data_IF_174981185734
#
_entry.id   IF_174981185734
#
_cell.length_a   1.000
_cell.length_b   1.000
_cell.length_c   1.000
_cell.angle_alpha   90.00
_cell.angle_beta   90.00
_cell.angle_gamma   90.00
#
_symmetry.space_group_name_H-M   'P 1'
#
loop_
_entity.id
_entity.type
_entity.pdbx_description
1 polymer ?
#
# COMPACT_ATOMS: atom_id res chain seq x y z
N UNK A 1 -48.62 3.59 -14.50
CA UNK A 1 -47.51 3.59 -14.15
C UNK A 1 -46.84 4.28 -12.42
N UNK A 2 -46.79 3.98 -11.76
CA UNK A 2 -46.93 4.92 -10.55
C UNK A 2 -45.11 4.99 -10.33
N UNK A 3 -44.81 6.42 -10.31
CA UNK A 3 -43.41 6.72 -9.85
C UNK A 3 -42.73 6.25 -8.89
N UNK A 4 -41.85 5.79 -8.46
CA UNK A 4 -40.84 5.23 -7.64
C UNK A 4 -41.09 6.91 -6.95
N UNK A 5 -41.11 6.74 -5.39
CA UNK A 5 -40.77 7.58 -4.79
C UNK A 5 -39.82 7.55 -4.19
N UNK A 6 -39.40 8.86 -4.38
CA UNK A 6 -37.50 9.31 -4.26
C UNK A 6 -37.56 8.91 -2.41
N UNK A 7 -36.77 8.09 -2.58
CA UNK A 7 -36.00 7.83 -0.84
C UNK A 7 -35.96 9.35 0.04
N UNK A 8 -36.74 9.53 0.42
CA UNK A 8 -36.51 10.77 1.44
C UNK A 8 -35.82 10.51 2.72
N UNK A 9 -34.39 10.43 2.43
CA UNK A 9 -33.66 9.88 3.98
C UNK A 9 -33.80 11.42 4.92
N UNK A 10 -34.54 10.75 5.63
CA UNK A 10 -35.03 12.12 6.75
C UNK A 10 -34.23 11.07 8.36
N UNK A 11 -33.35 11.98 9.12
CA UNK A 11 -32.39 11.40 10.10
C UNK A 11 -33.21 10.88 11.04
N UNK A 12 -33.33 9.33 11.48
CA UNK A 12 -33.90 9.29 12.64
C UNK A 12 -32.85 9.06 13.52
N UNK A 13 -33.68 9.01 14.98
CA UNK A 13 -33.18 8.83 16.48
C UNK A 13 -33.34 7.55 16.94
N UNK A 14 -34.45 7.40 16.18
CA UNK A 14 -35.61 5.78 16.51
C UNK A 14 -34.62 4.83 16.39
N UNK A 15 -33.74 4.51 17.03
CA UNK A 15 -33.35 3.15 16.62
C UNK A 15 -33.79 1.68 17.00
N UNK A 16 -34.91 1.61 17.30
CA UNK A 16 -35.77 0.64 18.13
C UNK A 16 -35.92 -0.36 16.76
N UNK A 17 -36.08 -0.18 15.31
CA UNK A 17 -35.77 -1.29 14.64
C UNK A 17 -34.08 -1.70 14.04
N UNK A 18 -33.12 -1.09 14.66
CA UNK A 18 -31.64 -1.51 14.53
C UNK A 18 -31.45 -3.03 15.12
N UNK A 19 -31.19 -3.74 14.53
CA UNK A 19 -30.87 -5.01 14.94
C UNK A 19 -29.56 -5.10 16.06
N UNK A 20 -30.04 -5.60 17.04
CA UNK A 20 -28.82 -5.47 18.19
C UNK A 20 -28.02 -6.64 17.47
N UNK A 21 -26.89 -6.67 16.91
CA UNK A 21 -25.98 -7.46 17.09
C UNK A 21 -24.98 -7.67 18.02
N UNK A 22 -25.05 -8.63 18.89
CA UNK A 22 -24.59 -8.47 20.42
C UNK A 22 -23.02 -8.79 20.02
N UNK A 23 -21.99 -8.17 20.43
CA UNK A 23 -20.87 -8.27 20.24
C UNK A 23 -20.42 -8.82 21.64
N UNK A 24 -19.32 -10.23 21.17
CA UNK A 24 -18.98 -11.49 22.25
C UNK A 24 -17.59 -11.65 22.50
N UNK A 25 -16.95 -10.87 21.02
CA UNK A 25 -15.59 -11.00 21.31
C UNK A 25 -14.84 -9.67 21.52
N UNK A 26 -13.20 -9.88 22.36
CA UNK A 26 -12.57 -9.21 22.99
C UNK A 26 -12.00 -8.05 21.73
N UNK A 27 -11.47 -6.73 21.50
CA UNK A 27 -10.31 -6.73 20.94
C UNK A 27 -9.45 -7.03 21.49
N UNK A 28 -8.67 -8.03 20.11
CA UNK A 28 -7.28 -8.63 20.77
C UNK A 28 -6.16 -8.65 19.65
N UNK A 29 -5.13 -8.64 20.27
CA UNK A 29 -4.20 -9.67 18.81
C UNK A 29 -4.47 -10.98 19.02
N UNK A 30 -4.55 -11.75 18.16
CA UNK A 30 -4.45 -13.18 17.68
C UNK A 30 -3.78 -13.81 18.19
N UNK A 31 -2.47 -13.63 17.77
CA UNK A 31 -0.93 -13.75 17.79
C UNK A 31 -0.64 -13.06 18.94
N UNK A 32 0.67 -14.39 19.89
CA UNK A 32 1.29 -13.20 20.59
C UNK A 32 1.97 -12.01 20.38
N UNK A 33 1.91 -11.14 21.60
CA UNK A 33 2.51 -9.73 21.31
C UNK A 33 3.92 -10.15 20.66
N UNK A 34 4.70 -9.13 19.92
CA UNK A 34 6.13 -9.60 20.14
C UNK A 34 6.68 -8.54 20.95
N UNK A 35 7.79 -8.69 21.39
CA UNK A 35 8.50 -8.05 22.06
C UNK A 35 9.15 -6.72 21.55
N UNK A 36 9.29 -6.63 20.00
CA UNK A 36 10.30 -5.38 19.44
C UNK A 36 9.61 -4.61 18.16
N UNK A 37 9.77 -4.05 18.14
CA UNK A 37 9.15 -3.11 16.93
C UNK A 37 9.58 -3.74 15.84
N UNK A 38 10.55 -4.51 15.41
CA UNK A 38 10.67 -5.40 14.17
C UNK A 38 10.01 -6.72 13.73
N UNK A 39 9.76 -7.50 15.17
CA UNK A 39 8.76 -8.38 15.06
C UNK A 39 7.54 -7.87 14.66
N UNK A 40 6.97 -6.86 15.07
CA UNK A 40 5.62 -6.52 14.64
C UNK A 40 5.52 -6.82 13.13
N UNK A 41 6.53 -5.79 12.74
CA UNK A 41 7.10 -5.52 10.74
C UNK A 41 6.52 -6.99 10.40
N UNK A 42 7.31 -7.91 11.20
CA UNK A 42 7.32 -8.96 10.62
C UNK A 42 6.10 -10.01 9.93
N UNK A 43 5.36 -9.69 11.16
CA UNK A 43 4.00 -10.27 11.06
C UNK A 43 3.00 -9.04 9.90
N UNK A 44 3.44 -8.51 8.91
CA UNK A 44 3.04 -8.18 8.08
C UNK A 44 3.91 -7.90 6.88
N UNK A 45 5.33 -8.18 6.96
CA UNK A 45 6.18 -8.51 5.91
C UNK A 45 7.05 -9.77 6.03
N UNK A 46 6.52 -10.68 6.03
CA UNK A 46 6.74 -11.97 6.20
C UNK A 46 8.02 -12.80 4.85
N UNK A 47 9.01 -13.33 5.28
CA UNK A 47 9.92 -13.54 4.58
C UNK A 47 9.35 -14.20 3.15
N UNK A 48 8.46 -15.40 3.26
CA UNK A 48 7.52 -15.82 2.30
C UNK A 48 7.12 -14.28 0.82
N UNK A 49 6.32 -13.40 1.55
CA UNK A 49 6.02 -12.31 0.91
C UNK A 49 6.91 -11.64 0.34
N UNK A 50 8.08 -10.88 0.74
CA UNK A 50 9.51 -10.61 0.79
C UNK A 50 9.99 -11.84 -1.04
N UNK A 51 10.31 -12.62 -0.65
CA UNK A 51 10.46 -13.51 -1.66
C UNK A 51 9.64 -13.12 -2.78
N UNK A 52 8.44 -13.16 -2.92
CA UNK A 52 7.62 -13.23 -3.97
C UNK A 52 7.96 -11.66 -4.73
N UNK A 53 8.31 -10.61 -3.93
CA UNK A 53 8.69 -9.78 -4.37
C UNK A 53 9.76 -9.58 -5.17
N UNK A 54 11.07 -10.51 -4.36
CA UNK A 54 12.47 -10.54 -5.46
C UNK A 54 11.91 -11.32 -6.72
N UNK A 55 11.35 -12.45 -6.71
CA UNK A 55 10.83 -13.10 -7.54
C UNK A 55 10.32 -12.49 -8.70
N UNK A 56 9.71 -11.76 -8.65
CA UNK A 56 8.64 -10.67 -9.26
C UNK A 56 9.91 -9.68 -9.99
N UNK A 57 10.85 -8.92 -8.95
CA UNK A 57 11.37 -7.75 -9.88
C UNK A 57 12.38 -8.19 -9.92
N UNK A 58 13.66 -9.67 -9.77
CA UNK A 58 14.47 -10.32 -10.90
C UNK A 58 13.81 -10.68 -12.15
N UNK A 59 12.92 -10.82 -12.29
CA UNK A 59 12.12 -11.17 -13.93
C UNK A 59 11.78 -9.81 -14.19
N UNK A 60 10.95 -9.36 -13.85
CA UNK A 60 11.42 -7.68 -14.35
C UNK A 60 12.05 -7.05 -15.27
N UNK A 61 13.17 -7.42 -13.97
CA UNK A 61 14.80 -6.87 -14.42
C UNK A 61 15.30 -7.30 -15.63
N UNK A 62 15.53 -8.56 -15.63
CA UNK A 62 15.18 -10.06 -17.06
C UNK A 62 14.85 -8.80 -18.35
N UNK A 63 13.37 -9.43 -17.95
CA UNK A 63 13.08 -8.31 -19.08
C UNK A 63 12.89 -7.14 -19.53
N UNK A 64 13.73 -6.18 -19.20
CA UNK A 64 13.90 -4.99 -18.87
C UNK A 64 15.39 -4.69 -19.74
N UNK A 65 16.10 -5.77 -19.41
CA UNK A 65 17.82 -6.30 -20.04
C UNK A 65 17.40 -6.18 -21.33
N UNK A 66 16.88 -7.26 -21.75
CA UNK A 66 16.27 -8.25 -23.06
C UNK A 66 16.17 -7.16 -23.65
N UNK A 67 15.09 -5.99 -23.31
CA UNK A 67 14.52 -5.07 -23.97
C UNK A 67 15.66 -3.72 -24.30
N UNK A 68 16.63 -3.63 -23.71
CA UNK A 68 17.85 -2.32 -23.65
C UNK A 68 18.54 -2.99 -24.75
N UNK A 69 18.50 -2.02 -25.94
CA UNK A 69 19.23 -1.92 -27.16
C UNK A 69 20.32 -0.85 -26.81
N UNK A 70 20.71 -0.77 -25.71
CA UNK A 70 21.89 0.36 -25.48
C UNK A 70 22.32 -0.89 -24.44
N UNK A 71 23.98 -1.06 -24.70
CA UNK A 71 25.20 -2.27 -24.02
C UNK A 71 25.44 -1.19 -23.01
N UNK A 72 25.43 0.20 -22.74
CA UNK A 72 25.99 0.88 -21.75
C UNK A 72 24.88 1.73 -20.66
N UNK A 73 23.54 0.97 -20.94
CA UNK A 73 22.35 0.69 -19.77
C UNK A 73 22.31 0.02 -18.69
N UNK A 74 22.44 1.23 -17.61
CA UNK A 74 22.48 0.95 -16.18
C UNK A 74 21.77 -0.66 -16.07
N UNK A 75 20.51 -0.63 -16.54
CA UNK A 75 19.72 -2.22 -16.83
C UNK A 75 20.67 -3.67 -17.14
N UNK A 76 22.11 -3.08 -17.62
CA UNK A 76 22.60 -4.13 -17.96
C UNK A 76 23.71 -4.54 -16.86
N UNK A 77 23.92 -3.82 -15.95
CA UNK A 77 24.44 -4.18 -14.47
C UNK A 77 23.57 -4.46 -13.59
N UNK A 78 22.30 -5.44 -13.95
CA UNK A 78 21.54 -6.02 -13.29
C UNK A 78 21.74 -7.22 -12.59
N UNK A 79 22.11 -7.34 -11.07
CA UNK A 79 22.59 -8.39 -10.54
C UNK A 79 21.16 -8.88 -9.67
N UNK A 80 21.06 -10.40 -9.38
CA UNK A 80 19.44 -10.81 -9.10
C UNK A 80 19.91 -10.42 -7.58
N UNK A 81 18.64 -9.56 -7.56
CA UNK A 81 17.89 -9.34 -6.38
C UNK A 81 18.20 -10.36 -5.06
N UNK A 82 18.23 -10.15 -3.48
CA UNK A 82 18.18 -11.69 -2.87
C UNK A 82 17.33 -10.74 -1.89
N UNK A 83 16.61 -11.57 -0.77
CA UNK A 83 16.05 -11.30 0.04
C UNK A 83 16.44 -10.49 1.01
N UNK A 84 17.79 -10.77 1.51
CA UNK A 84 18.75 -10.01 2.23
C UNK A 84 19.31 -8.22 2.14
N UNK A 85 18.76 -8.41 0.41
CA UNK A 85 19.41 -7.10 0.28
C UNK A 85 18.17 -6.60 -0.07
N UNK A 86 17.03 -7.56 -0.09
CA UNK A 86 15.84 -5.91 -0.11
C UNK A 86 15.47 -6.09 1.02
N UNK A 87 15.74 -6.29 2.40
CA UNK A 87 15.60 -6.20 3.41
C UNK A 87 16.24 -5.11 3.93
N UNK A 88 17.52 -4.67 3.57
CA UNK A 88 18.37 -3.60 3.80
C UNK A 88 17.98 -2.63 2.85
N UNK A 89 17.39 -2.67 1.63
CA UNK A 89 16.70 -1.44 0.70
C UNK A 89 15.14 -1.38 1.29
N UNK A 90 14.59 -1.84 1.67
CA UNK A 90 13.61 -1.33 2.59
C UNK A 90 13.88 -0.59 3.85
N UNK A 91 15.04 -0.72 4.81
CA UNK A 91 15.25 -0.28 5.95
C UNK A 91 16.05 0.80 5.47
N UNK A 92 16.48 0.97 4.22
CA UNK A 92 17.04 2.41 4.02
C UNK A 92 15.54 2.91 3.53
N UNK A 93 14.52 2.73 3.05
CA UNK A 93 13.85 3.33 2.34
C UNK A 93 12.83 3.56 3.08
N UNK A 94 13.00 2.85 4.84
CA UNK A 94 12.17 3.77 5.87
C UNK A 94 12.96 4.31 6.24
N UNK A 95 14.07 4.11 6.63
CA UNK A 95 15.26 5.65 6.95
C UNK A 95 14.85 7.17 6.47
N UNK A 96 14.72 7.40 5.06
CA UNK A 96 14.48 8.14 4.32
C UNK A 96 12.88 8.45 4.67
N UNK A 97 11.61 8.02 5.15
CA UNK A 97 11.00 8.78 5.98
C UNK A 97 11.13 9.55 7.34
N UNK A 98 12.04 8.84 8.18
CA UNK A 98 12.18 9.64 9.52
C UNK A 98 13.17 10.70 9.23
N UNK A 99 14.56 10.58 8.55
CA UNK A 99 15.61 11.41 7.91
C UNK A 99 15.40 11.96 6.77
N UNK A 100 14.51 13.29 6.24
CA UNK A 100 14.08 13.22 5.21
C UNK A 100 15.52 14.44 4.35
N UNK A 101 16.07 13.55 3.62
CA UNK A 101 16.63 14.18 2.42
C UNK A 101 15.99 15.31 1.55
N UNK A 102 16.25 16.32 0.88
CA UNK A 102 16.19 17.11 -0.72
C UNK A 102 16.06 15.99 -1.95
N UNK A 103 17.16 15.31 -2.19
CA UNK A 103 17.63 14.28 -3.02
C UNK A 103 17.63 12.89 -2.49
N UNK A 104 17.12 12.47 -3.24
CA UNK A 104 17.55 10.82 -3.05
C UNK A 104 19.15 10.40 -2.72
N UNK A 105 19.75 10.93 -3.96
CA UNK A 105 21.31 10.60 -3.64
C UNK A 105 21.69 11.80 -2.88
N UNK A 106 21.02 12.33 -2.57
CA UNK A 106 22.03 12.87 -1.32
C UNK A 106 22.33 12.33 0.14
N UNK A 107 21.81 11.62 0.36
CA UNK A 107 21.60 10.43 1.61
C UNK A 107 23.28 9.58 1.29
N UNK A 108 23.85 9.76 -0.07
CA UNK A 108 25.33 9.22 -0.15
C UNK A 108 26.15 9.86 -0.45
N UNK A 109 26.17 11.38 -0.32
CA UNK A 109 27.19 12.47 -0.47
C UNK A 109 27.39 12.38 0.79
N UNK A 110 29.57 12.29 0.59
CA UNK A 110 29.89 12.67 1.71
C UNK A 110 30.28 13.92 2.56
N UNK A 111 30.09 14.64 2.23
CA UNK A 111 30.11 16.14 2.72
C UNK A 111 29.43 16.11 4.26
N UNK A 112 29.74 16.63 5.43
CA UNK A 112 29.35 16.50 6.61
C UNK A 112 27.92 16.98 7.00
N UNK A 113 28.02 17.70 5.94
CA UNK A 113 26.01 18.13 6.24
C UNK A 113 24.84 16.88 5.63
N UNK A 114 25.49 16.16 4.70
CA UNK A 114 24.43 15.18 4.38
C UNK A 114 25.19 13.65 4.91
N UNK A 115 26.41 13.82 5.67
CA UNK A 115 26.70 12.53 5.95
C UNK A 115 25.05 11.52 6.34
N UNK A 116 25.71 10.09 5.89
CA UNK A 116 24.22 9.10 6.38
C UNK A 116 25.20 7.73 6.11
N UNK A 117 24.05 6.89 6.85
CA UNK A 117 24.50 5.66 7.13
C UNK A 117 24.47 4.48 5.56
N UNK A 118 23.80 5.32 4.67
CA UNK A 118 23.31 4.72 3.64
C UNK A 118 24.44 3.98 2.50
N UNK A 119 25.74 4.88 2.45
CA UNK A 119 27.05 4.18 1.52
C UNK A 119 27.23 3.07 2.50
N UNK A 120 27.60 2.81 3.86
CA UNK A 120 27.71 1.49 4.62
C UNK A 120 26.99 0.24 4.17
N UNK A 121 25.41 0.36 3.42
CA UNK A 121 24.38 -0.82 3.26
C UNK A 121 24.18 -1.33 2.15
N UNK A 122 24.17 0.12 1.52
CA UNK A 122 23.84 -0.07 -0.36
C UNK A 122 24.76 1.05 -1.06
N UNK A 123 25.28 0.35 -2.09
CA UNK A 123 25.57 1.71 -2.74
C UNK A 123 24.29 2.56 -3.67
N UNK A 124 24.87 3.66 -4.04
CA UNK A 124 23.33 5.04 -4.42
C UNK A 124 23.18 4.49 -6.24
N UNK A 125 23.59 4.04 -7.07
CA UNK A 125 23.45 3.12 -8.64
C UNK A 125 22.61 1.65 -7.91
N UNK A 126 23.28 1.36 -6.95
CA UNK A 126 22.16 -0.40 -7.05
C UNK A 126 21.35 0.39 -6.12
N UNK A 127 20.81 1.19 -5.27
CA UNK A 127 19.55 1.81 -4.87
C UNK A 127 18.64 1.71 -5.46
N UNK A 128 19.18 2.76 -6.54
CA UNK A 128 18.17 3.31 -7.57
C UNK A 128 18.13 2.14 -8.81
N UNK A 129 18.69 1.14 -8.98
CA UNK A 129 18.24 0.12 -9.72
C UNK A 129 17.24 -0.64 -9.43
N UNK A 130 17.12 -1.06 -7.73
CA UNK A 130 16.56 -1.81 -7.03
C UNK A 130 14.97 -0.54 -7.22
N UNK A 131 15.05 0.40 -7.19
CA UNK A 131 14.07 0.82 -6.69
C UNK A 131 13.19 1.35 -8.76
N UNK A 132 14.09 0.78 -9.16
CA UNK A 132 13.51 0.91 -10.97
C UNK A 132 12.94 -0.36 -11.39
N UNK A 133 13.27 -1.46 -10.79
CA UNK A 133 12.97 -2.99 -10.45
C UNK A 133 12.64 -3.04 -9.95
N UNK A 134 12.00 -2.64 -8.70
CA UNK A 134 10.58 -3.15 -7.81
C UNK A 134 9.63 -3.61 -8.66
N UNK A 135 9.32 -4.58 -8.12
CA UNK A 135 8.22 -5.11 -9.30
C UNK A 135 7.38 -6.36 -7.93
N UNK A 136 5.70 -5.75 -8.56
CA UNK A 136 4.66 -6.64 -7.27
C UNK A 136 3.92 -7.80 -8.24
N UNK A 137 3.70 -7.60 -9.48
CA UNK A 137 2.82 -8.72 -9.91
C UNK A 137 3.80 -9.50 -11.03
N UNK A 138 3.47 -10.85 -11.02
CA UNK A 138 3.34 -11.56 -11.86
C UNK A 138 3.51 -11.33 -13.37
N UNK A 139 4.20 -11.50 -14.22
CA UNK A 139 3.94 -11.04 -15.83
C UNK A 139 2.74 -11.36 -16.31
N UNK A 140 1.57 -11.32 -16.14
CA UNK A 140 0.52 -11.88 -16.92
C UNK A 140 0.47 -11.37 -17.91
N UNK A 141 -0.05 -11.81 -19.32
CA UNK A 141 -0.68 -10.84 -20.26
C UNK A 141 -1.65 -9.68 -20.44
N UNK A 142 -2.06 -10.25 -19.22
CA UNK A 142 -3.95 -9.49 -19.09
C UNK A 142 -3.78 -8.90 -17.66
N UNK A 143 -3.01 -8.58 -16.94
CA UNK A 143 -2.90 -8.02 -15.56
C UNK A 143 -3.93 -6.55 -15.87
N UNK A 144 -5.25 -6.66 -14.76
CA UNK A 144 -6.09 -5.18 -14.04
C UNK A 144 -4.86 -3.98 -13.36
N UNK A 145 -5.11 -3.07 -14.12
CA UNK A 145 -4.42 -1.65 -13.70
C UNK A 145 -3.92 -1.54 -12.12
N UNK A 146 -4.86 -1.80 -11.36
CA UNK A 146 -5.04 -2.26 -9.69
C UNK A 146 -3.87 -3.57 -9.48
N UNK A 147 -3.31 -4.31 -10.38
CA UNK A 147 -2.25 -5.98 -9.81
C UNK A 147 -1.10 -5.93 -9.48
N UNK A 148 -0.97 -4.51 -9.73
CA UNK A 148 0.66 -3.81 -9.45
C UNK A 148 0.51 -3.60 -7.76
N UNK A 149 -0.90 -3.31 -7.17
CA UNK A 149 -0.66 -2.98 -5.88
C UNK A 149 -1.58 -4.06 -4.99
N UNK A 150 -2.21 -4.76 -5.95
CA UNK A 150 -3.45 -5.92 -5.39
C UNK A 150 -2.42 -6.98 -4.37
N UNK A 151 -0.99 -6.98 -4.95
CA UNK A 151 0.23 -7.96 -3.71
C UNK A 151 0.20 -7.55 -2.45
N UNK A 152 0.68 -6.34 -2.35
CA UNK A 152 0.43 -5.72 -1.15
C UNK A 152 -0.80 -5.36 -0.56
N UNK A 153 -2.01 -5.06 -1.07
CA UNK A 153 -3.05 -4.69 -0.58
C UNK A 153 -3.49 -5.73 0.32
N UNK A 154 -3.81 -6.77 -0.50
CA UNK A 154 -4.10 -8.65 0.09
C UNK A 154 -3.32 -8.80 1.16
N UNK A 155 -2.18 -8.98 0.72
CA UNK A 155 -1.02 -9.39 1.97
C UNK A 155 -1.69 -8.44 3.48
N UNK A 156 -1.63 -6.74 3.04
CA UNK A 156 -2.21 -6.70 4.25
C UNK A 156 -3.73 -6.53 5.00
N UNK A 157 -4.21 -7.28 3.86
CA UNK A 157 -5.56 -7.21 4.81
C UNK A 157 -5.91 -8.76 5.10
N UNK A 158 -5.43 -9.61 4.66
CA UNK A 158 -5.34 -11.12 4.69
C UNK A 158 -4.60 -11.43 5.96
N UNK A 159 -3.25 -10.48 5.99
CA UNK A 159 -2.50 -10.72 7.78
C UNK A 159 -3.49 -10.11 8.61
N UNK A 160 -3.84 -8.83 8.15
CA UNK A 160 -4.79 -7.88 9.49
C UNK A 160 -5.92 -8.85 9.95
N UNK A 161 -6.61 -9.50 9.15
CA UNK A 161 -8.18 -10.65 9.09
C UNK A 161 -7.27 -12.06 10.41
N UNK A 162 -6.33 -12.21 10.19
CA UNK A 162 -6.13 -13.57 10.31
C UNK A 162 -4.79 -13.07 12.16
N UNK A 163 -4.44 -11.78 12.33
CA UNK A 163 -3.67 -11.22 13.57
C UNK A 163 -4.17 -10.73 14.34
N UNK A 164 -5.51 -9.74 13.90
CA UNK A 164 -6.11 -8.95 15.40
C UNK A 164 -7.99 -9.28 14.80
N UNK A 165 -8.06 -9.06 16.00
CA UNK A 165 -9.57 -9.03 16.01
C UNK A 165 -10.22 -7.39 16.73
N UNK A 166 -10.81 -6.99 15.93
CA UNK A 166 -11.31 -5.84 16.45
C UNK A 166 -12.41 -5.10 17.40
N UNK A 167 -12.62 -4.05 17.91
CA UNK A 167 -13.67 -3.59 18.99
C UNK A 167 -14.61 -3.73 17.93
N UNK A 168 -15.71 -3.33 19.27
CA UNK A 168 -17.23 -2.97 18.44
C UNK A 168 -17.57 -1.82 17.81
N UNK A 169 -16.52 -0.41 17.66
CA UNK A 169 -16.62 0.44 17.38
C UNK A 169 -15.89 0.68 16.04
N UNK A 170 -16.23 0.78 14.54
CA UNK A 170 -15.37 0.67 13.47
C UNK A 170 -16.05 2.06 13.06
N UNK A 171 -15.26 2.89 12.27
CA UNK A 171 -15.21 3.80 10.92
C UNK A 171 -14.72 3.31 9.63
N UNK A 172 -15.58 3.88 8.62
CA UNK A 172 -15.47 3.65 7.36
C UNK A 172 -15.03 4.95 7.17
N UNK A 173 -13.60 5.19 6.61
CA UNK A 173 -13.07 6.27 6.06
C UNK A 173 -12.97 6.81 4.79
N UNK A 174 -12.05 7.50 4.22
CA UNK A 174 -11.92 7.84 2.94
C UNK A 174 -10.84 8.17 2.71
N UNK A 175 -9.61 7.99 2.27
CA UNK A 175 -7.77 8.19 2.75
C UNK A 175 -7.30 8.71 1.79
N UNK A 176 -6.45 9.39 1.04
CA UNK A 176 -6.03 9.75 -0.38
C UNK A 176 -4.10 9.88 -0.17
N UNK A 177 -3.50 8.40 -1.49
CA UNK A 177 -2.08 8.62 -1.63
C UNK A 177 -1.84 9.64 -2.60
N UNK A 178 -1.23 10.87 -2.09
CA UNK A 178 -0.63 11.58 -2.98
C UNK A 178 -0.05 11.13 -4.54
N UNK A 179 -0.43 11.46 -5.38
CA UNK A 179 -0.02 11.15 -6.56
C UNK A 179 0.55 11.83 -7.85
N UNK A 180 1.46 12.87 -8.76
CA UNK A 180 1.28 13.42 -9.53
C UNK A 180 2.19 12.69 -10.42
N UNK A 181 2.16 11.58 -10.87
CA UNK A 181 2.93 11.12 -11.88
C UNK A 181 1.56 10.66 -12.72
N UNK A 182 1.85 9.68 -13.93
CA UNK A 182 0.80 9.21 -14.99
C UNK A 182 0.53 8.38 -14.59
N UNK A 183 -0.62 8.45 -14.45
CA UNK A 183 -1.52 7.41 -13.74
C UNK A 183 -2.87 6.93 -14.45
N UNK A 184 -3.47 5.79 -14.87
CA UNK A 184 -4.96 5.84 -15.64
C UNK A 184 -5.85 6.47 -15.15
N UNK A 185 -5.86 6.42 -13.64
CA UNK A 185 -6.93 6.87 -12.60
C UNK A 185 -7.11 7.35 -11.90
N UNK A 186 -6.33 8.40 -11.84
CA UNK A 186 -5.73 9.84 -10.74
C UNK A 186 -7.54 10.11 -10.66
N UNK A 187 -7.47 10.02 -9.23
CA UNK A 187 -9.10 10.91 -8.41
C UNK A 187 -8.77 12.03 -8.35
N UNK A 188 -9.72 13.26 -8.42
CA UNK A 188 -9.40 14.25 -8.37
C UNK A 188 -10.60 14.42 -7.61
N UNK A 189 -10.21 15.30 -5.69
CA UNK A 189 -11.20 15.59 -5.16
C UNK A 189 -11.03 17.46 -5.16
N UNK A 190 -12.12 17.81 -5.63
CA UNK A 190 -12.40 19.07 -5.54
C UNK A 190 -12.25 19.35 -3.70
N UNK A 191 -12.08 21.31 -3.60
CA UNK A 191 -12.03 21.41 -2.30
C UNK A 191 -10.73 20.77 -1.60
N UNK A 192 -10.33 19.79 -1.55
CA UNK A 192 -8.83 19.31 -0.57
C UNK A 192 -7.50 20.00 -1.14
N UNK A 193 -6.63 20.58 -0.26
CA UNK A 193 -5.18 20.52 -0.06
C UNK A 193 -4.91 20.22 -1.23
N UNK A 194 -5.43 18.53 -1.12
CA UNK A 194 -4.28 17.52 -2.09
C UNK A 194 -5.38 16.77 -3.06
N UNK A 195 -4.85 17.80 -4.38
CA UNK A 195 -6.22 18.00 -5.38
C UNK A 195 -5.89 16.29 -5.92
N UNK A 196 -5.20 15.77 -6.33
CA UNK A 196 -4.24 14.55 -7.16
C UNK A 196 -3.77 13.71 -6.56
N UNK A 197 -4.64 12.11 -6.53
CA UNK A 197 -4.21 11.15 -5.74
C UNK A 197 -4.99 9.89 -6.42
N UNK A 198 -4.06 8.27 -5.85
CA UNK A 198 -4.78 7.64 -5.63
C UNK A 198 -5.97 7.84 -4.12
N UNK A 199 -7.44 7.59 -4.60
CA UNK A 199 -8.48 7.49 -3.34
C UNK A 199 -8.46 5.82 -3.27
N UNK A 200 -8.70 5.93 -1.48
CA UNK A 200 -8.64 4.72 -0.91
C UNK A 200 -9.90 4.51 -0.18
N UNK A 201 -10.36 3.55 0.71
CA UNK A 201 -11.50 3.47 1.58
C UNK A 201 -10.54 2.86 2.55
N UNK A 202 -11.05 2.70 3.52
CA UNK A 202 -10.27 2.73 4.99
C UNK A 202 -11.06 2.28 5.98
N UNK A 203 -11.28 1.08 6.50
CA UNK A 203 -11.92 0.40 7.36
C UNK A 203 -10.82 0.67 8.85
N UNK A 204 -11.29 1.78 9.93
CA UNK A 204 -10.77 1.73 10.57
C UNK A 204 -10.86 1.75 12.23
N UNK A 205 -10.52 1.16 13.50
CA UNK A 205 -10.65 1.72 14.82
C UNK A 205 -10.59 3.24 15.45
N UNK A 206 -11.16 3.49 16.52
CA UNK A 206 -11.21 4.92 17.14
C UNK A 206 -9.45 5.09 17.02
N UNK A 207 -8.77 4.51 18.06
CA UNK A 207 -7.61 4.66 18.33
C UNK A 207 -6.69 4.57 17.00
N UNK A 208 -6.99 4.64 15.41
CA UNK A 208 -6.90 4.66 14.36
C UNK A 208 -5.56 3.43 13.84
N UNK A 209 -6.06 2.23 14.21
CA UNK A 209 -5.88 0.83 13.89
C UNK A 209 -6.62 0.87 12.91
N UNK A 210 -6.01 0.76 11.84
CA UNK A 210 -6.26 -0.01 9.94
C UNK A 210 -6.51 -1.49 10.07
N UNK A 211 -8.09 -1.90 9.32
CA UNK A 211 -8.28 -3.10 9.88
C UNK A 211 -8.41 -3.41 8.32
N UNK A 212 -8.74 -2.55 7.16
CA UNK A 212 -8.85 -3.17 6.15
C UNK A 212 -8.60 -1.84 4.72
N UNK A 213 -8.06 -2.07 4.16
CA UNK A 213 -7.92 -1.03 2.86
C UNK A 213 -8.45 -1.82 1.73
N UNK A 214 -8.84 -0.74 1.00
CA UNK A 214 -9.32 -0.67 -0.78
C UNK A 214 -9.15 0.28 -1.56
N UNK A 215 -8.64 -0.02 -2.42
CA UNK A 215 -8.06 0.84 -3.85
C UNK A 215 -9.28 1.13 -4.81
N UNK A 216 -9.35 2.07 -4.72
CA UNK A 216 -10.77 2.77 -6.03
C UNK A 216 -9.94 3.16 -7.10
N UNK A 217 -9.90 1.70 -8.06
CA UNK A 217 -9.05 2.30 -9.31
C UNK A 217 -9.81 2.60 -10.79
N UNK A 218 -10.99 2.72 -10.66
CA UNK A 218 -12.39 3.22 -11.66
C UNK A 218 -13.48 3.84 -11.16
N UNK A 219 -13.70 4.88 -11.91
CA UNK A 219 -15.34 4.84 -12.25
C UNK A 219 -16.41 3.86 -12.60
N UNK A 220 -16.15 2.21 -13.00
CA UNK A 220 -16.81 1.69 -12.72
C UNK A 220 -16.19 0.14 -12.09
N UNK A 221 -15.96 0.55 -10.84
CA UNK A 221 -15.46 -0.14 -9.83
C UNK A 221 -17.07 -0.07 -9.31
N UNK A 222 -16.84 -1.57 -8.63
CA UNK A 222 -18.04 -1.99 -7.79
C UNK A 222 -18.40 -0.98 -6.59
N UNK A 223 -17.98 -0.25 -6.47
CA UNK A 223 -18.00 0.65 -5.31
C UNK A 223 -18.08 1.98 -5.75
N UNK A 224 -18.50 2.11 -6.85
CA UNK A 224 -18.58 3.27 -7.73
C UNK A 224 -19.98 3.98 -8.05
N UNK A 225 -19.76 5.66 -7.83
CA UNK A 225 -21.32 6.23 -8.33
C UNK A 225 -22.15 6.41 -7.30
N UNK A 226 -23.37 7.28 -7.32
CA UNK A 226 -24.46 7.97 -6.51
C UNK A 226 -24.43 6.54 -5.33
N UNK A 227 -24.86 6.39 -4.14
CA UNK A 227 -25.41 5.60 -3.62
C UNK A 227 -23.80 4.31 -2.85
N UNK A 228 -22.62 4.98 -2.74
CA UNK A 228 -21.23 4.58 -2.55
C UNK A 228 -21.43 4.11 -0.87
N UNK A 229 -22.60 4.36 -0.35
CA UNK A 229 -22.70 4.53 1.01
C UNK A 229 -23.35 3.26 1.20
N UNK A 230 -24.36 2.41 0.32
CA UNK A 230 -25.16 1.48 0.33
C UNK A 230 -24.25 0.24 -0.06
N UNK A 231 -23.41 0.31 -0.59
CA UNK A 231 -22.71 -1.30 -1.46
C UNK A 231 -21.23 -0.91 0.11
N UNK A 232 -21.70 -0.71 1.48
CA UNK A 232 -20.39 -0.84 2.01
C UNK A 232 -20.87 -1.65 3.03
N UNK A 233 -22.23 -2.77 2.68
CA UNK A 233 -22.34 -3.94 3.61
C UNK A 233 -21.65 -4.94 3.27
#
# INVERSE_FOLDING_TARGET
DPVPSRATTCWSTDFSSIRKIPFTRTNTLLVPAPNNPRDYFNLFVSEDYLQKIVDCSNRYAENLKNLSNQFQSRITQWKSLTLEELKIFIGLLLHTSTAKMNRVVDYWKIHRLYKSVFPQYMSRNRFQLILRCLYFVDVQKNADHIDKCKLAIDNFNNVMESIYYPCKHLSVGESMILWHGRLIFPQCIKGRRHKYGIKLFVLAEPNGTILKTHILASTMDVISGKGHAERRV
#
